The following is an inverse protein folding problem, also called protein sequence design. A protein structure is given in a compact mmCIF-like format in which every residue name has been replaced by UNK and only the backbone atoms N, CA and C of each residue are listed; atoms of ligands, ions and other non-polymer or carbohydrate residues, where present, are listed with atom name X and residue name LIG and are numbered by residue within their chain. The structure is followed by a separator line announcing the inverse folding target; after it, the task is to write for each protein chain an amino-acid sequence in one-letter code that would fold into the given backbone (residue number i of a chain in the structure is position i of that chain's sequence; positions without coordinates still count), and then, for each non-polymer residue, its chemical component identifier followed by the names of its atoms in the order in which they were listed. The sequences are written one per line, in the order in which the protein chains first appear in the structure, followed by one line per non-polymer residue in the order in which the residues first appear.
data_IF_203394783291
#
_entry.id   IF_203394783291
#
_cell.length_a   1.000
_cell.length_b   1.000
_cell.length_c   1.000
_cell.angle_alpha   90.00
_cell.angle_beta   90.00
_cell.angle_gamma   90.00
#
_symmetry.space_group_name_H-M   'P 1'
#
loop_
_entity.id
_entity.type
_entity.pdbx_description
1 polymer ?
#
# COMPACT_ATOMS: atom_id res chain seq x y z
N UNK A 1 18.96 -0.84 80.83
CA UNK A 1 18.80 -0.47 82.10
C UNK A 1 17.71 0.69 81.75
N UNK A 2 16.42 0.79 81.58
CA UNK A 2 15.39 1.64 81.25
C UNK A 2 15.04 2.46 82.57
N UNK A 3 15.73 2.98 83.29
CA UNK A 3 15.35 3.41 84.87
C UNK A 3 16.54 5.31 84.72
N UNK A 4 15.72 6.11 85.09
CA UNK A 4 15.91 7.39 84.96
C UNK A 4 16.41 7.62 86.76
N UNK A 5 18.11 7.53 86.87
CA UNK A 5 18.75 7.37 87.50
C UNK A 5 18.93 8.52 88.85
N UNK A 6 17.39 9.52 88.44
CA UNK A 6 17.39 11.00 88.95
C UNK A 6 15.88 11.08 89.66
N UNK A 7 14.82 10.32 89.44
CA UNK A 7 13.52 10.10 89.49
C UNK A 7 12.86 8.96 89.54
N UNK A 8 13.62 7.73 89.57
CA UNK A 8 13.54 6.19 89.35
C UNK A 8 11.85 5.70 88.77
N UNK A 9 11.48 6.93 87.58
CA UNK A 9 10.44 6.28 86.69
C UNK A 9 11.10 5.54 85.82
N UNK A 10 9.88 4.23 85.33
CA UNK A 10 10.42 3.23 84.34
C UNK A 10 9.82 4.23 83.43
N UNK A 11 10.48 4.02 82.49
CA UNK A 11 10.28 4.44 81.18
C UNK A 11 9.75 3.06 80.34
N UNK A 12 8.70 2.77 79.96
CA UNK A 12 8.00 1.80 79.30
C UNK A 12 7.77 2.12 77.81
N UNK A 13 8.98 1.60 77.15
CA UNK A 13 9.10 2.17 75.73
C UNK A 13 7.80 1.54 74.86
N UNK A 14 6.27 1.68 74.78
CA UNK A 14 5.52 0.78 74.09
C UNK A 14 4.36 2.15 73.33
N UNK A 15 4.88 3.45 73.21
CA UNK A 15 4.20 4.36 73.21
C UNK A 15 4.03 5.09 71.56
N UNK A 16 5.39 5.76 71.34
CA UNK A 16 5.78 6.30 69.88
C UNK A 16 5.64 5.26 68.43
N UNK A 17 5.63 3.86 68.73
CA UNK A 17 5.07 3.22 67.08
C UNK A 17 3.26 2.70 67.17
N UNK A 18 3.28 2.97 68.63
CA UNK A 18 1.74 2.73 68.31
C UNK A 18 0.92 4.17 68.06
N UNK A 19 1.24 5.72 68.06
CA UNK A 19 0.91 6.15 67.84
C UNK A 19 1.37 6.99 66.71
N UNK A 20 2.30 6.17 65.73
CA UNK A 20 2.42 6.81 64.56
C UNK A 20 1.60 5.77 63.38
N UNK A 21 0.83 4.59 64.00
CA UNK A 21 0.12 3.80 63.09
C UNK A 21 -1.38 4.51 62.91
N UNK A 22 -1.68 5.58 64.46
CA UNK A 22 -2.92 5.32 64.37
C UNK A 22 -3.34 6.69 63.21
N UNK A 23 -2.28 7.59 63.17
CA UNK A 23 -2.49 9.03 62.58
C UNK A 23 -2.38 8.62 61.01
N UNK A 24 -1.40 7.79 60.58
CA UNK A 24 -1.33 7.27 59.54
C UNK A 24 -2.29 6.41 59.03
N UNK A 25 -3.37 6.95 59.20
CA UNK A 25 -4.28 5.38 58.64
C UNK A 25 -4.21 5.14 57.32
N UNK A 26 -4.07 3.90 56.98
CA UNK A 26 -3.61 3.40 55.91
C UNK A 26 -4.70 3.48 55.07
N UNK A 27 -4.72 4.73 54.07
CA UNK A 27 -5.43 5.11 52.77
C UNK A 27 -5.31 3.48 51.85
N UNK A 28 -6.09 2.71 52.36
CA UNK A 28 -6.02 1.72 51.57
C UNK A 28 -6.42 2.13 50.07
N UNK A 29 -5.92 2.33 49.13
CA UNK A 29 -5.99 2.85 47.55
C UNK A 29 -6.75 1.69 47.15
N UNK A 30 -7.96 1.34 46.87
CA UNK A 30 -8.53 0.18 45.74
C UNK A 30 -8.02 0.71 44.34
N UNK A 31 -7.27 -0.48 44.16
CA UNK A 31 -6.35 -0.03 42.73
C UNK A 31 -7.70 0.18 41.70
N UNK A 32 -7.56 0.79 41.33
CA UNK A 32 -8.87 1.40 40.22
C UNK A 32 -8.88 0.89 38.92
N UNK A 33 -8.59 -0.25 38.86
CA UNK A 33 -7.48 -0.58 37.79
C UNK A 33 -8.60 -1.59 36.85
N UNK A 34 -9.88 -1.78 38.00
CA UNK A 34 -10.63 -2.55 36.68
C UNK A 34 -11.68 -2.14 35.28
N UNK A 35 -11.94 -1.02 35.19
CA UNK A 35 -12.86 -0.96 34.33
C UNK A 35 -12.09 -0.03 33.26
N UNK A 36 -11.27 0.97 33.76
CA UNK A 36 -10.40 1.60 32.76
C UNK A 36 -9.01 1.08 32.22
N UNK A 37 -8.72 0.08 32.76
CA UNK A 37 -7.57 -1.31 31.43
C UNK A 37 -8.63 -1.61 30.37
N UNK A 38 -9.63 -1.98 30.64
CA UNK A 38 -10.30 -2.87 29.94
C UNK A 38 -11.02 -1.77 28.44
N UNK A 39 -11.10 -0.41 28.74
CA UNK A 39 -12.08 0.38 28.11
C UNK A 39 -10.18 1.13 26.91
N UNK A 40 -9.02 1.36 27.31
CA UNK A 40 -7.95 1.19 27.30
C UNK A 40 -7.56 0.45 26.26
N UNK A 41 -8.12 -1.11 26.51
CA UNK A 41 -7.55 -1.98 25.79
C UNK A 41 -8.29 -2.22 24.44
N UNK A 42 -9.80 -1.88 24.66
CA UNK A 42 -10.48 -1.79 23.86
C UNK A 42 -10.18 -0.74 22.61
N UNK A 43 -10.07 0.35 23.19
CA UNK A 43 -9.42 1.46 22.67
C UNK A 43 -8.09 1.25 21.35
N UNK A 44 -6.96 0.63 22.13
CA UNK A 44 -5.95 0.11 21.08
C UNK A 44 -6.36 -1.28 20.58
N UNK A 45 -7.18 -2.02 20.70
CA UNK A 45 -7.24 -3.23 20.01
C UNK A 45 -8.00 -2.17 18.79
N UNK A 46 -9.12 -1.87 19.07
CA UNK A 46 -9.97 -1.25 17.92
C UNK A 46 -9.25 0.36 16.72
N UNK A 47 -8.23 1.02 17.85
CA UNK A 47 -7.37 1.65 16.63
C UNK A 47 -6.27 0.61 16.01
N UNK A 48 -5.35 -0.34 16.75
CA UNK A 48 -4.78 -1.52 15.84
C UNK A 48 -5.73 -1.97 14.57
N UNK A 49 -7.13 -2.37 15.04
CA UNK A 49 -7.93 -2.87 13.86
C UNK A 49 -8.30 -2.01 13.32
N UNK A 50 -8.59 -0.87 13.19
CA UNK A 50 -8.49 0.44 12.25
C UNK A 50 -7.35 0.37 11.09
N UNK A 51 -6.34 0.49 12.33
CA UNK A 51 -5.12 0.60 11.56
C UNK A 51 -4.76 -0.47 10.33
N UNK A 52 -4.86 -1.58 10.93
CA UNK A 52 -4.34 -2.87 9.94
C UNK A 52 -5.46 -3.12 8.77
N UNK A 53 -6.78 -2.30 8.85
CA UNK A 53 -7.62 -2.23 7.89
C UNK A 53 -7.52 -0.80 7.20
N UNK A 54 -6.95 0.00 7.53
CA UNK A 54 -6.38 1.03 6.81
C UNK A 54 -5.07 0.86 6.12
N UNK A 55 -4.59 -0.08 6.57
CA UNK A 55 -2.56 0.07 6.21
C UNK A 55 -2.50 -0.76 4.97
N UNK A 56 -3.72 -0.42 3.98
CA UNK A 56 -3.94 -0.92 2.46
C UNK A 56 -4.11 0.03 1.62
N UNK A 57 -2.89 0.48 0.90
CA UNK A 57 -3.71 1.00 -0.16
C UNK A 57 -4.87 2.43 -0.14
N UNK A 58 -4.52 3.62 -0.39
CA UNK A 58 -4.80 4.37 -1.44
C UNK A 58 -4.23 3.92 -2.51
N UNK A 59 -4.63 3.31 -3.39
CA UNK A 59 -4.52 3.12 -4.61
C UNK A 59 -4.84 4.28 -5.50
N UNK A 60 -3.91 4.27 -6.25
CA UNK A 60 -4.51 5.67 -7.16
C UNK A 60 -5.55 5.38 -7.86
N UNK A 61 -6.66 6.37 -7.61
CA UNK A 61 -8.30 6.59 -8.19
C UNK A 61 -8.47 6.11 -9.63
N UNK A 62 -7.24 6.11 -10.32
CA UNK A 62 -7.22 5.88 -11.35
C UNK A 62 -7.05 4.47 -11.92
N UNK A 63 -6.41 3.63 -11.11
CA UNK A 63 -6.24 1.84 -10.85
C UNK A 63 -7.95 1.68 -10.64
N UNK A 64 -8.25 2.21 -9.64
CA UNK A 64 -9.64 1.43 -9.02
C UNK A 64 -11.04 1.82 -10.56
N UNK A 65 -10.47 2.38 -11.26
CA UNK A 65 -11.49 3.05 -12.52
C UNK A 65 -11.18 2.09 -13.73
N UNK A 66 -10.31 1.80 -13.70
CA UNK A 66 -9.91 0.62 -14.63
C UNK A 66 -10.77 -0.30 -14.63
N UNK A 67 -11.44 -1.37 -15.94
CA UNK A 67 -12.18 -2.46 -16.07
C UNK A 67 -11.83 -3.55 -15.34
N UNK A 68 -12.64 -4.42 -14.84
CA UNK A 68 -11.96 -5.98 -14.04
C UNK A 68 -12.64 -6.93 -14.87
N UNK A 69 -12.15 -7.63 -15.12
CA UNK A 69 -12.49 -9.00 -14.90
C UNK A 69 -12.47 -10.27 -14.37
N UNK A 70 -13.15 -11.19 -14.59
CA UNK A 70 -13.69 -12.11 -13.85
C UNK A 70 -11.62 -12.89 -14.29
N UNK A 71 -11.46 -13.87 -12.83
CA UNK A 71 -10.32 -14.71 -12.75
C UNK A 71 -9.72 -13.51 -11.50
N UNK A 72 -8.72 -14.41 -10.45
CA UNK A 72 -7.58 -13.65 -10.00
C UNK A 72 -6.42 -14.35 -10.81
N UNK A 73 -5.13 -13.41 -10.84
CA UNK A 73 -4.07 -13.88 -11.60
C UNK A 73 -2.97 -13.78 -10.34
N UNK A 74 -2.42 -14.64 -9.97
CA UNK A 74 -1.41 -14.85 -9.07
C UNK A 74 -0.25 -14.56 -9.48
N UNK A 75 1.11 -13.90 -8.90
CA UNK A 75 2.39 -13.51 -9.62
C UNK A 75 3.83 -14.35 -8.62
N UNK A 76 2.82 -14.62 -7.49
CA UNK A 76 3.80 -15.11 -6.57
C UNK A 76 5.01 -15.68 -6.72
N UNK A 77 5.94 -15.19 -6.03
CA UNK A 77 7.62 -15.85 -6.99
C UNK A 77 8.00 -15.76 -8.39
N UNK A 78 6.99 -15.05 -8.92
CA UNK A 78 6.84 -15.23 -10.47
C UNK A 78 7.77 -13.71 -10.94
N UNK A 79 9.07 -13.62 -12.07
CA UNK A 79 9.43 -12.83 -12.79
C UNK A 79 8.72 -13.36 -14.21
N UNK A 80 8.12 -11.70 -14.62
CA UNK A 80 7.57 -11.66 -15.79
C UNK A 80 7.89 -10.82 -16.81
N UNK A 81 8.46 -10.87 -17.93
CA UNK A 81 8.96 -10.09 -18.73
C UNK A 81 7.68 -9.36 -19.58
N UNK A 82 7.75 -8.25 -20.16
CA UNK A 82 6.85 -7.84 -21.40
C UNK A 82 6.67 -8.49 -22.46
N UNK A 83 5.55 -8.96 -22.96
CA UNK A 83 5.68 -9.87 -24.43
C UNK A 83 4.93 -8.40 -25.72
N UNK A 84 5.99 -8.40 -26.17
CA UNK A 84 5.67 -7.40 -27.26
C UNK A 84 4.75 -7.95 -28.08
N UNK A 85 3.09 -7.48 -28.16
CA UNK A 85 2.28 -7.76 -29.23
C UNK A 85 1.73 -6.16 -30.20
N UNK A 86 1.32 -6.68 -31.33
CA UNK A 86 0.61 -5.72 -32.66
C UNK A 86 -0.67 -5.31 -31.62
N UNK A 87 -1.12 -4.04 -31.92
CA UNK A 87 -1.81 -3.00 -31.17
C UNK A 87 -2.92 -2.89 -33.01
N UNK A 88 -4.54 -3.69 -33.07
CA UNK A 88 -4.96 -2.57 -34.17
C UNK A 88 -5.49 -1.23 -33.89
N UNK A 89 -5.56 -0.33 -34.67
CA UNK A 89 -6.11 1.09 -34.78
C UNK A 89 -7.01 0.95 -35.71
N UNK A 90 -8.42 1.01 -35.31
CA UNK A 90 -9.66 1.56 -35.85
C UNK A 90 -10.46 2.04 -35.68
N UNK A 91 -11.25 2.96 -36.08
CA UNK A 91 -12.04 4.19 -35.56
C UNK A 91 -11.80 5.03 -34.25
N UNK A 92 -10.56 4.87 -34.05
CA UNK A 92 -9.70 6.18 -33.17
C UNK A 92 -9.80 5.61 -31.77
N UNK A 93 -9.81 4.35 -32.03
CA UNK A 93 -9.62 3.26 -30.59
C UNK A 93 -8.40 2.69 -31.10
N UNK A 94 -7.81 2.04 -30.09
CA UNK A 94 -6.05 1.23 -30.06
C UNK A 94 -6.87 -0.02 -29.58
N UNK A 95 -7.07 -0.92 -29.85
CA UNK A 95 -7.69 -2.33 -29.64
C UNK A 95 -6.49 -3.32 -29.57
N UNK A 96 -6.33 -4.04 -28.24
CA UNK A 96 -5.52 -5.51 -27.95
C UNK A 96 -6.70 -6.84 -27.64
N UNK A 97 -6.30 -7.90 -28.13
CA UNK A 97 -7.00 -8.71 -27.12
C UNK A 97 -7.10 -9.38 -25.58
N UNK A 98 -7.97 -9.30 -25.13
CA UNK A 98 -8.07 -9.59 -23.68
C UNK A 98 -7.04 -10.66 -23.47
N UNK A 99 -7.75 -12.26 -23.92
CA UNK A 99 -7.08 -13.58 -23.76
C UNK A 99 -5.31 -13.34 -23.76
N UNK A 100 -4.67 -12.38 -24.74
CA UNK A 100 -2.88 -12.32 -24.78
C UNK A 100 -2.93 -11.77 -23.99
N UNK A 101 -3.48 -10.67 -23.08
CA UNK A 101 -3.15 -10.38 -22.04
C UNK A 101 -3.31 -10.82 -20.43
N UNK A 102 -4.33 -11.75 -20.88
CA UNK A 102 -4.36 -12.95 -19.76
C UNK A 102 -3.56 -14.05 -19.61
N UNK A 103 -3.11 -14.63 -20.81
CA UNK A 103 -1.88 -15.73 -21.27
C UNK A 103 -0.22 -15.02 -20.95
N UNK A 104 -0.16 -13.58 -21.67
CA UNK A 104 1.37 -13.37 -21.38
C UNK A 104 1.32 -12.47 -20.30
N UNK A 105 0.12 -11.91 -19.32
CA UNK A 105 0.01 -11.26 -17.95
C UNK A 105 1.20 -9.84 -18.11
N UNK A 106 1.49 -9.65 -18.76
CA UNK A 106 1.93 -8.04 -19.13
C UNK A 106 2.49 -8.43 -20.81
N UNK A 107 2.03 -7.21 -21.22
CA UNK A 107 2.04 -6.91 -22.39
C UNK A 107 3.00 -5.10 -23.07
N UNK A 108 3.39 -5.43 -23.73
CA UNK A 108 4.14 -4.10 -24.43
C UNK A 108 3.17 -4.00 -25.98
N UNK A 109 3.21 -2.84 -25.92
CA UNK A 109 2.24 -2.49 -27.71
C UNK A 109 2.77 -0.97 -27.80
N UNK A 110 2.76 -0.69 -29.83
CA UNK A 110 3.01 0.72 -29.64
C UNK A 110 1.93 1.39 -30.55
N UNK A 111 1.45 2.36 -30.38
CA UNK A 111 0.70 3.45 -30.89
C UNK A 111 1.46 4.05 -31.86
N UNK A 112 0.85 4.15 -33.26
CA UNK A 112 2.11 4.44 -34.27
C UNK A 112 1.11 5.47 -34.81
N UNK A 113 1.65 7.01 -34.92
CA UNK A 113 0.45 8.01 -35.87
C UNK A 113 1.19 9.04 -36.22
N UNK A 114 1.45 9.90 -37.86
CA UNK A 114 1.90 10.62 -38.19
C UNK A 114 3.69 11.05 -37.77
N UNK A 115 4.31 9.69 -37.81
CA UNK A 115 5.81 9.68 -37.32
C UNK A 115 5.84 9.50 -35.71
N UNK A 116 4.57 9.76 -34.83
CA UNK A 116 4.92 9.67 -33.78
C UNK A 116 4.36 7.81 -33.02
N UNK A 117 5.58 7.67 -32.01
CA UNK A 117 5.44 6.47 -31.49
C UNK A 117 5.51 5.93 -29.74
N UNK A 118 4.00 6.11 -29.60
CA UNK A 118 4.06 5.83 -27.84
C UNK A 118 3.66 4.49 -27.38
N UNK A 119 4.98 4.22 -26.63
CA UNK A 119 4.81 2.64 -26.32
C UNK A 119 3.60 2.72 -24.99
N UNK A 120 2.73 1.70 -25.43
CA UNK A 120 2.11 1.35 -24.19
C UNK A 120 2.15 0.00 -23.93
N UNK A 121 1.79 -0.17 -22.08
CA UNK A 121 1.65 -1.20 -21.64
C UNK A 121 0.02 -2.11 -21.20
N UNK A 122 -0.01 -3.11 -20.61
CA UNK A 122 -0.99 -3.86 -20.24
C UNK A 122 -0.68 -5.01 -19.60
N UNK A 123 -1.32 -4.69 -18.19
CA UNK A 123 -1.25 -6.02 -17.30
C UNK A 123 -2.73 -6.21 -16.41
N UNK A 124 -2.91 -6.98 -15.73
CA UNK A 124 -4.01 -7.68 -15.18
C UNK A 124 -3.35 -7.38 -13.46
N UNK A 125 -3.85 -7.00 -12.65
CA UNK A 125 -3.79 -6.81 -11.32
C UNK A 125 -3.87 -8.30 -10.95
N UNK A 126 -3.78 -8.52 -9.48
CA UNK A 126 -4.46 -9.70 -8.68
C UNK A 126 -5.25 -9.49 -8.60
N UNK A 127 -6.06 -8.68 -8.03
CA UNK A 127 -7.47 -8.12 -8.23
C UNK A 127 -8.58 -8.22 -9.14
N UNK A 128 -7.65 -8.34 -10.69
CA UNK A 128 -8.69 -8.79 -11.73
C UNK A 128 -8.81 -7.22 -12.41
N UNK A 129 -8.01 -6.68 -12.29
CA UNK A 129 -7.97 -5.41 -13.39
C UNK A 129 -7.51 -4.70 -14.23
N UNK A 130 -7.78 -4.84 -15.38
CA UNK A 130 -6.84 -4.37 -16.62
C UNK A 130 -6.45 -3.08 -16.65
N UNK A 131 -5.30 -2.91 -16.46
CA UNK A 131 -4.26 -1.52 -15.90
C UNK A 131 -4.20 -1.62 -17.76
N UNK A 132 -3.96 -0.31 -18.02
CA UNK A 132 -3.14 0.12 -19.01
C UNK A 132 -2.53 1.34 -19.27
N UNK A 133 -1.32 1.73 -19.40
CA UNK A 133 -0.84 2.84 -18.98
C UNK A 133 0.69 2.76 -20.53
N UNK A 134 1.26 4.35 -20.25
CA UNK A 134 2.09 4.62 -21.52
C UNK A 134 3.48 3.69 -20.58
N UNK A 135 3.95 3.59 -21.62
CA UNK A 135 5.20 2.56 -21.19
C UNK A 135 6.06 3.14 -20.95
N UNK A 136 6.33 3.72 -20.03
CA UNK A 136 7.54 4.99 -19.90
C UNK A 136 7.67 4.90 -18.49
N UNK A 137 8.89 5.14 -18.32
CA UNK A 137 9.49 5.42 -17.02
C UNK A 137 10.02 6.79 -16.90
N UNK A 138 9.51 7.87 -16.93
CA UNK A 138 9.43 9.35 -17.75
C UNK A 138 11.08 9.71 -17.08
N UNK A 139 11.74 9.87 -15.76
CA UNK A 139 12.86 10.31 -15.75
C UNK A 139 13.99 9.68 -16.24
N UNK A 140 14.09 8.20 -16.42
CA UNK A 140 15.24 7.37 -16.81
C UNK A 140 14.81 7.06 -18.66
N UNK A 141 13.56 7.60 -19.23
CA UNK A 141 12.97 7.47 -20.73
C UNK A 141 13.04 5.80 -20.39
N UNK A 142 13.29 4.90 -19.84
CA UNK A 142 12.92 3.55 -20.05
C UNK A 142 11.42 3.11 -20.62
N UNK A 143 11.09 2.79 -21.62
CA UNK A 143 10.09 1.59 -22.27
C UNK A 143 9.99 0.29 -21.86
N UNK A 144 10.60 -0.26 -21.07
CA UNK A 144 10.63 -1.52 -20.50
C UNK A 144 10.33 -1.74 -19.19
N UNK A 145 9.48 -2.95 -18.63
CA UNK A 145 9.38 -3.22 -17.02
C UNK A 145 9.20 -4.58 -17.49
N UNK A 146 9.20 -5.04 -15.88
CA UNK A 146 8.73 -6.77 -15.51
C UNK A 146 7.91 -6.30 -14.37
N UNK A 147 7.18 -7.38 -14.37
CA UNK A 147 6.65 -7.83 -13.28
C UNK A 147 7.79 -8.75 -12.20
N UNK A 148 7.59 -8.47 -11.16
CA UNK A 148 8.38 -9.47 -10.44
C UNK A 148 7.83 -9.33 -8.31
N UNK A 149 7.19 -10.99 -8.72
CA UNK A 149 6.08 -10.88 -7.50
C UNK A 149 4.94 -9.82 -7.24
N UNK A 150 4.57 -9.37 -6.58
CA UNK A 150 3.74 -8.34 -7.07
C UNK A 150 3.95 -6.49 -6.79
N UNK A 151 5.09 -6.75 -7.67
CA UNK A 151 5.66 -5.06 -8.40
C UNK A 151 6.06 -5.09 -9.98
N UNK A 152 5.79 -4.11 -10.19
CA UNK A 152 6.25 -3.73 -11.40
C UNK A 152 7.64 -2.91 -11.56
N UNK A 153 8.19 -3.33 -11.94
CA UNK A 153 9.80 -3.08 -12.10
C UNK A 153 10.71 -2.68 -13.27
N UNK A 154 10.71 -1.07 -13.11
CA UNK A 154 11.48 -0.45 -14.32
C UNK A 154 12.56 -0.99 -14.55
N UNK A 155 13.24 -1.65 -16.24
CA UNK A 155 14.08 -2.39 -16.18
C UNK A 155 15.83 -1.53 -16.34
N UNK A 156 15.47 -0.28 -16.64
CA UNK A 156 16.36 0.68 -16.74
C UNK A 156 17.45 1.13 -15.35
N UNK A 157 16.16 1.25 -14.31
CA UNK A 157 16.80 2.27 -13.27
C UNK A 157 16.34 1.29 -11.92
N UNK A 158 15.71 0.01 -12.20
CA UNK A 158 15.30 -0.55 -10.88
C UNK A 158 14.34 -0.05 -9.92
N UNK A 159 13.65 1.16 -10.36
CA UNK A 159 12.56 1.73 -9.68
C UNK A 159 11.35 0.89 -9.11
N UNK A 160 10.83 0.40 -8.13
CA UNK A 160 9.74 -0.64 -8.16
C UNK A 160 8.52 0.19 -7.69
N UNK A 161 7.96 -0.14 -8.03
CA UNK A 161 6.01 -0.05 -8.00
C UNK A 161 4.94 -0.97 -7.20
N UNK A 162 3.84 -1.11 -6.81
CA UNK A 162 3.29 -1.63 -6.43
C UNK A 162 2.17 -1.86 -7.37
N UNK A 163 2.21 -3.24 -7.96
CA UNK A 163 1.55 -3.57 -8.94
C UNK A 163 -0.33 -3.45 -8.92
N UNK A 164 -0.89 -3.29 -7.55
CA UNK A 164 -2.02 -3.12 -7.61
C UNK A 164 -2.52 -1.62 -7.44
N UNK A 165 -1.45 -0.75 -6.67
CA UNK A 165 -2.16 0.41 -6.52
C UNK A 165 -0.43 1.50 -7.46
N UNK A 166 0.09 0.99 -8.02
CA UNK A 166 1.06 1.91 -8.31
C UNK A 166 2.07 2.71 -7.34
N UNK A 167 1.63 2.53 -6.57
CA UNK A 167 2.37 3.12 -5.33
C UNK A 167 4.03 2.87 -5.26
N UNK A 168 4.71 4.03 -5.38
CA UNK A 168 6.58 3.62 -5.30
C UNK A 168 6.45 2.83 -4.19
N UNK A 169 7.56 2.28 -4.40
CA UNK A 169 8.15 1.30 -2.94
C UNK A 169 9.69 1.51 -2.99
N UNK A 170 10.45 1.63 -4.30
CA UNK A 170 11.54 2.15 -4.16
C UNK A 170 12.59 2.51 -5.50
N UNK A 171 13.50 3.06 -4.95
CA UNK A 171 14.60 3.72 -6.23
C UNK A 171 14.17 5.05 -6.33
N UNK A 172 15.11 5.62 -7.74
CA UNK A 172 14.76 6.78 -8.14
C UNK A 172 13.88 7.48 -8.71
N UNK A 173 12.91 6.93 -9.24
CA UNK A 173 11.71 7.34 -10.03
C UNK A 173 10.29 7.03 -9.35
N UNK A 174 9.83 7.27 -7.67
CA UNK A 174 9.00 6.42 -7.44
C UNK A 174 7.88 7.47 -7.66
N UNK A 175 7.98 8.45 -7.77
CA UNK A 175 6.81 9.50 -8.35
C UNK A 175 6.52 9.12 -9.87
N UNK A 176 7.09 8.87 -10.38
CA UNK A 176 7.02 8.41 -11.87
C UNK A 176 6.35 6.65 -12.19
N UNK A 177 5.11 6.10 -11.85
CA UNK A 177 5.03 4.81 -12.25
C UNK A 177 4.78 5.07 -13.63
N UNK A 178 4.10 4.34 -14.51
CA UNK A 178 3.90 4.24 -15.73
C UNK A 178 2.55 4.91 -15.46
N UNK A 179 2.62 6.08 -17.27
CA UNK A 179 1.19 6.89 -16.55
C UNK A 179 -0.38 5.77 -17.37
N UNK A 180 -0.86 5.84 -16.17
CA UNK A 180 -2.74 5.20 -16.50
C UNK A 180 -2.98 5.79 -17.67
N UNK A 181 -3.62 4.92 -18.27
CA UNK A 181 -4.61 5.47 -19.81
C UNK A 181 -5.93 4.97 -19.41
N UNK A 182 -7.16 5.69 -19.38
CA UNK A 182 -8.50 4.86 -19.34
C UNK A 182 -8.52 3.91 -20.16
N UNK A 183 -8.92 2.47 -19.96
CA UNK A 183 -9.55 1.75 -21.08
C UNK A 183 -10.75 1.17 -21.11
N UNK A 184 -11.61 0.36 -22.01
CA UNK A 184 -12.70 0.17 -21.82
C UNK A 184 -12.45 -2.14 -22.13
N UNK A 185 -13.54 -2.39 -21.89
CA UNK A 185 -13.28 -4.17 -22.32
C UNK A 185 -14.82 -4.31 -23.22
N UNK A 186 -14.18 -4.02 -24.72
CA UNK A 186 -15.53 -4.83 -25.44
C UNK A 186 -15.16 -6.09 -26.39
N UNK A 187 -16.45 -6.83 -26.70
CA UNK A 187 -16.17 -7.88 -27.11
C UNK A 187 -14.58 -8.87 -27.53
N UNK A 188 -14.24 -9.17 -26.00
CA UNK A 188 -12.93 -9.45 -25.16
C UNK A 188 -11.63 -8.87 -26.21
N UNK A 189 -11.40 -7.62 -25.67
CA UNK A 189 -10.55 -6.74 -26.77
C UNK A 189 -10.63 -5.44 -25.51
N UNK A 190 -9.28 -4.98 -25.33
CA UNK A 190 -9.29 -4.10 -24.29
C UNK A 190 -8.76 -2.57 -25.32
N UNK A 191 -9.90 -1.72 -25.22
CA UNK A 191 -9.88 -0.53 -25.50
C UNK A 191 -9.15 0.50 -25.50
N UNK A 192 -8.57 0.93 -25.95
CA UNK A 192 -7.95 2.82 -25.15
C UNK A 192 -8.22 3.47 -26.72
N UNK A 193 -8.80 4.81 -25.89
CA UNK A 193 -9.31 5.95 -26.96
C UNK A 193 -8.10 6.63 -27.28
N UNK A 194 -8.02 6.60 -28.61
CA UNK A 194 -6.55 7.18 -29.09
C UNK A 194 -6.51 8.82 -28.78
N UNK A 195 -7.50 9.29 -28.99
CA UNK A 195 -7.86 10.57 -27.76
C UNK A 195 -6.53 11.18 -26.72
N UNK A 196 -6.46 9.46 -26.33
CA UNK A 196 -6.13 10.17 -25.03
C UNK A 196 -4.66 9.50 -24.86
N UNK A 197 -4.24 9.27 -26.04
CA UNK A 197 -3.10 8.88 -26.16
C UNK A 197 -1.75 9.87 -27.22
N UNK A 198 -3.18 10.65 -27.65
CA UNK A 198 -2.64 11.91 -28.87
C UNK A 198 -2.33 13.19 -28.01
N UNK A 199 -3.07 13.26 -26.61
CA UNK A 199 -3.07 14.36 -26.19
C UNK A 199 -2.05 13.95 -24.71
N UNK A 200 -1.40 13.14 -24.86
CA UNK A 200 -0.48 12.57 -23.58
C UNK A 200 0.65 13.34 -23.70
N UNK A 201 1.32 14.10 -22.80
CA UNK A 201 2.86 14.24 -22.60
C UNK A 201 3.40 14.01 -21.20
N UNK A 202 4.77 13.39 -21.45
CA UNK A 202 5.49 13.78 -20.13
C UNK A 202 5.49 14.17 -19.18
N UNK A 203 5.59 13.89 -18.19
CA UNK A 203 5.17 14.81 -16.62
C UNK A 203 6.50 15.65 -16.35
N UNK A 204 7.79 15.10 -17.15
CA UNK A 204 9.13 15.48 -16.83
C UNK A 204 9.87 15.55 -18.47
#
# INVERSE_FOLDING_TARGET
NNFCKKCGFQLSGSSFQDKKEKVLGKRKRKPYWGPISLAVVVIVLAGVGYWLIKGDSAADPRVSSQPKVSGKVDYAGQKIAMADIQAKVEKGKISIPLDVVKEKKMVRFEYQNNGFKIPLLAYITRSGRVVTAVSMCEPCRSTRFHINDRKIVCNACGTEWNLETLKGIQGGCLNYPPDLIPSTIEKDRIQIDEKKITQWKPRV
#
